data_IF_593111166812
#
_entry.id   IF_593111166812
#
_cell.length_a   1.000
_cell.length_b   1.000
_cell.length_c   1.000
_cell.angle_alpha   90.00
_cell.angle_beta   90.00
_cell.angle_gamma   90.00
#
_symmetry.space_group_name_H-M   'P 1'
#
loop_
_entity.id
_entity.type
_entity.pdbx_description
1 polymer ?
#
# COMPACT_ATOMS: atom_id res chain seq x y z
N UNK A 1 65.68 -26.18 36.54
CA UNK A 1 64.37 -25.96 36.17
C UNK A 1 63.38 -25.31 35.97
N UNK A 2 63.42 -24.63 34.78
CA UNK A 2 62.38 -23.58 34.30
C UNK A 2 61.28 -24.02 34.12
N UNK A 3 60.55 -24.13 35.10
CA UNK A 3 59.06 -24.27 34.52
C UNK A 3 58.05 -23.06 33.47
N UNK A 4 58.15 -23.41 32.22
CA UNK A 4 57.23 -22.41 30.97
C UNK A 4 55.98 -22.99 31.29
N UNK A 5 55.17 -21.95 31.98
CA UNK A 5 53.66 -21.99 32.11
C UNK A 5 53.01 -21.47 30.35
N UNK A 6 52.33 -22.72 29.53
CA UNK A 6 51.69 -22.36 28.29
C UNK A 6 50.25 -21.65 29.19
N UNK A 7 50.12 -20.46 28.59
CA UNK A 7 48.81 -20.08 28.67
C UNK A 7 48.14 -20.46 27.52
N UNK A 8 47.13 -21.64 27.80
CA UNK A 8 45.86 -21.73 26.43
C UNK A 8 45.13 -20.49 26.51
N UNK A 9 45.13 -19.62 25.67
CA UNK A 9 44.32 -18.43 25.19
C UNK A 9 43.46 -19.35 24.30
N UNK A 10 42.12 -19.46 24.95
CA UNK A 10 40.59 -19.91 24.04
C UNK A 10 40.21 -18.95 23.37
N UNK A 11 40.11 -19.39 21.90
CA UNK A 11 39.65 -18.01 21.09
C UNK A 11 38.10 -17.98 21.16
N UNK A 12 37.58 -16.63 21.82
CA UNK A 12 36.70 -16.03 21.90
C UNK A 12 35.96 -16.03 20.22
N UNK A 13 35.23 -17.31 20.33
CA UNK A 13 34.49 -17.48 18.46
C UNK A 13 32.85 -16.72 18.83
N UNK A 14 33.51 -14.87 18.78
CA UNK A 14 32.27 -14.27 18.48
C UNK A 14 30.89 -15.33 17.24
N UNK A 15 30.06 -15.63 18.10
CA UNK A 15 28.90 -16.03 16.80
C UNK A 15 28.58 -14.92 16.29
N UNK A 16 28.64 -14.53 15.31
CA UNK A 16 27.98 -13.37 14.33
C UNK A 16 26.11 -14.00 14.72
N UNK A 17 25.31 -12.73 15.22
CA UNK A 17 24.54 -13.24 14.92
C UNK A 17 23.51 -13.17 13.14
N UNK A 18 23.41 -14.19 12.91
CA UNK A 18 22.70 -14.30 11.66
C UNK A 18 21.96 -13.07 11.58
N UNK A 19 22.00 -12.02 10.49
CA UNK A 19 20.69 -11.56 10.46
C UNK A 19 19.47 -11.83 9.97
N UNK A 20 18.30 -11.51 10.64
CA UNK A 20 16.53 -11.64 10.19
C UNK A 20 16.28 -11.23 9.16
N UNK A 21 15.53 -11.65 8.12
CA UNK A 21 14.79 -11.34 6.69
C UNK A 21 13.99 -11.15 7.16
N UNK A 22 13.46 -10.32 6.48
CA UNK A 22 11.61 -10.28 6.81
C UNK A 22 10.90 -9.22 5.18
N UNK A 23 9.82 -9.78 4.97
CA UNK A 23 9.27 -9.33 3.33
C UNK A 23 8.30 -8.02 3.57
N UNK A 24 7.82 -7.09 3.12
CA UNK A 24 6.89 -6.23 3.25
C UNK A 24 6.69 -5.92 1.61
N UNK A 25 5.25 -6.75 1.41
CA UNK A 25 4.22 -6.77 0.04
C UNK A 25 3.87 -5.72 0.08
N UNK A 26 3.85 -5.16 -0.91
CA UNK A 26 3.47 -3.93 -1.97
C UNK A 26 2.99 -3.69 -2.93
N UNK A 27 3.49 -3.24 -4.19
CA UNK A 27 2.19 -3.16 -5.42
C UNK A 27 2.98 -3.27 -6.65
N UNK A 28 2.47 -2.69 -7.67
CA UNK A 28 3.26 -2.16 -8.71
C UNK A 28 4.61 -0.98 -9.25
N UNK A 29 5.85 -1.27 -9.66
CA UNK A 29 6.73 -0.46 -9.08
C UNK A 29 6.59 0.87 -9.28
N UNK A 30 5.59 1.41 -10.40
CA UNK A 30 5.16 2.85 -10.57
C UNK A 30 3.70 3.46 -9.71
N UNK A 31 3.41 2.75 -8.65
CA UNK A 31 2.21 3.14 -8.22
C UNK A 31 3.66 3.74 -6.50
N UNK A 32 2.39 4.13 -5.15
CA UNK A 32 2.77 3.95 -4.54
C UNK A 32 3.46 3.60 -3.02
N UNK A 33 2.77 2.26 -3.23
CA UNK A 33 2.99 0.89 -2.43
C UNK A 33 4.41 0.49 -2.19
N UNK A 34 4.76 0.47 -3.42
CA UNK A 34 6.45 0.12 -3.90
C UNK A 34 7.42 1.13 -3.25
N UNK A 35 6.95 2.56 -3.19
CA UNK A 35 7.71 3.64 -2.72
C UNK A 35 7.81 3.14 -0.94
N UNK A 36 6.60 2.61 -0.68
CA UNK A 36 6.40 2.91 0.53
C UNK A 36 7.32 2.03 1.37
N UNK A 37 7.03 0.90 1.00
CA UNK A 37 7.70 -0.35 1.28
C UNK A 37 9.60 -0.27 1.23
N UNK A 38 9.76 0.23 0.35
CA UNK A 38 11.09 0.72 0.06
C UNK A 38 11.83 2.18 1.04
N UNK A 39 11.25 2.74 1.02
CA UNK A 39 11.28 3.84 2.51
C UNK A 39 10.74 3.68 3.53
N UNK A 40 10.17 2.51 3.79
CA UNK A 40 10.31 1.89 5.47
C UNK A 40 11.48 0.78 5.52
N UNK A 41 11.76 -0.06 4.57
CA UNK A 41 13.00 -0.51 4.34
C UNK A 41 14.51 0.50 4.88
N UNK A 42 14.69 1.50 3.81
CA UNK A 42 15.69 2.44 4.30
C UNK A 42 15.70 3.24 5.66
N UNK A 43 14.26 3.77 6.47
CA UNK A 43 14.21 4.02 7.41
C UNK A 43 14.99 2.94 8.45
N UNK A 44 14.26 1.94 8.21
CA UNK A 44 15.23 0.93 9.31
C UNK A 44 16.64 0.77 9.34
N UNK A 45 16.86 0.89 8.06
CA UNK A 45 18.58 0.85 7.56
C UNK A 45 19.23 1.99 8.22
N UNK A 46 18.54 2.95 8.25
CA UNK A 46 19.40 4.32 8.20
C UNK A 46 19.18 4.21 10.22
N UNK A 47 18.06 4.23 10.66
CA UNK A 47 17.57 3.59 12.61
C UNK A 47 18.87 2.47 12.77
N UNK A 48 18.77 1.45 12.15
CA UNK A 48 20.09 0.42 12.43
C UNK A 48 21.78 1.06 12.50
N UNK A 49 21.92 2.02 11.53
CA UNK A 49 23.35 2.37 11.49
C UNK A 49 23.62 3.45 12.77
N UNK A 50 22.64 4.00 12.93
CA UNK A 50 22.56 5.72 14.10
C UNK A 50 22.38 4.60 15.33
N UNK A 51 21.79 3.63 15.94
CA UNK A 51 22.39 2.64 16.89
C UNK A 51 23.21 1.56 16.75
N UNK A 52 24.09 1.65 15.89
CA UNK A 52 25.47 0.87 15.85
C UNK A 52 26.52 1.87 16.40
N UNK A 53 26.32 3.53 16.23
CA UNK A 53 26.97 4.59 16.87
C UNK A 53 27.45 4.89 18.20
N UNK A 54 26.56 4.12 18.89
CA UNK A 54 25.50 4.06 20.58
C UNK A 54 25.35 3.62 20.58
N UNK A 55 26.36 1.92 20.31
CA UNK A 55 25.96 0.76 21.57
C UNK A 55 26.94 0.01 21.18
N UNK A 56 27.33 -1.28 22.21
CA UNK A 56 28.40 -1.96 22.52
C UNK A 56 28.51 -2.98 20.71
N UNK A 57 29.53 -3.01 19.90
CA UNK A 57 28.86 -3.88 18.85
C UNK A 57 28.66 -5.19 19.25
N UNK A 58 27.40 -5.45 18.41
CA UNK A 58 27.35 -6.96 18.56
C UNK A 58 26.31 -7.77 19.87
N UNK A 59 25.29 -6.38 20.04
CA UNK A 59 24.15 -6.79 21.16
C UNK A 59 22.33 -7.24 20.18
N UNK A 60 22.70 -5.99 19.30
CA UNK A 60 21.36 -5.68 18.56
C UNK A 60 21.49 -6.81 17.16
N UNK A 61 19.74 -7.38 17.33
CA UNK A 61 19.34 -8.67 16.38
C UNK A 61 19.54 -7.52 14.83
N UNK A 62 20.21 -7.71 14.10
CA UNK A 62 20.39 -7.38 12.55
C UNK A 62 18.92 -8.11 11.45
N UNK A 63 18.25 -6.68 11.12
CA UNK A 63 17.09 -7.17 10.47
C UNK A 63 17.15 -6.64 8.96
N UNK A 64 17.18 -7.52 7.76
CA UNK A 64 16.95 -7.35 6.52
C UNK A 64 16.13 -6.78 5.73
N UNK A 65 15.36 -6.16 5.82
CA UNK A 65 14.01 -5.73 4.91
C UNK A 65 14.15 -5.62 3.35
N UNK A 66 13.06 -6.64 2.83
CA UNK A 66 12.58 -6.69 1.19
C UNK A 66 11.48 -6.25 1.44
N UNK A 67 11.34 -5.48 -0.28
CA UNK A 67 10.08 -5.10 -0.58
C UNK A 67 9.79 -5.01 -2.00
N UNK A 68 9.35 -6.46 -2.51
CA UNK A 68 8.99 -6.84 -3.41
C UNK A 68 7.63 -5.93 -4.33
N UNK A 69 7.93 -5.46 -5.80
CA UNK A 69 6.64 -5.76 -6.30
C UNK A 69 5.78 -6.84 -6.31
N UNK A 70 4.35 -6.66 -6.25
CA UNK A 70 3.53 -7.58 -5.88
C UNK A 70 2.10 -7.47 -6.31
N UNK A 71 1.32 -7.84 -6.43
CA UNK A 71 -0.13 -8.22 -7.03
C UNK A 71 -1.14 -6.97 -6.14
N UNK A 72 -0.49 -6.27 -4.85
CA UNK A 72 -1.35 -5.45 -4.04
C UNK A 72 -2.22 -6.05 -2.96
N UNK A 73 -2.88 -5.71 -2.48
CA UNK A 73 -3.60 -5.90 -1.30
C UNK A 73 -4.07 -6.72 -0.57
N UNK A 74 -5.19 -7.56 -1.20
CA UNK A 74 -5.60 -9.06 -1.16
C UNK A 74 -4.10 -9.94 -1.29
N UNK A 75 -3.90 -9.85 -2.12
CA UNK A 75 -2.32 -10.81 -2.30
C UNK A 75 -1.68 -10.28 -1.27
N UNK A 76 -1.25 -8.91 -0.74
CA UNK A 76 -0.03 -9.30 0.47
C UNK A 76 -0.71 -9.45 1.71
N UNK A 77 -1.97 -8.83 2.28
CA UNK A 77 -2.87 -9.26 3.36
C UNK A 77 -2.22 -11.42 3.17
N UNK A 78 -2.67 -11.79 1.64
CA UNK A 78 -2.36 -13.01 1.95
C UNK A 78 -1.51 -13.80 2.25
N UNK A 79 -0.25 -13.33 1.49
CA UNK A 79 0.89 -13.86 1.99
C UNK A 79 1.27 -13.45 3.27
N UNK A 80 0.71 -12.77 4.10
CA UNK A 80 0.75 -12.51 5.36
C UNK A 80 0.40 -13.53 6.46
N UNK A 81 -0.87 -14.02 6.23
CA UNK A 81 -1.77 -15.28 6.59
C UNK A 81 -0.99 -15.75 6.75
N UNK A 82 -0.57 -16.79 5.01
CA UNK A 82 0.65 -17.80 5.03
C UNK A 82 1.62 -17.97 5.65
N UNK A 83 2.00 -16.87 6.69
CA UNK A 83 3.83 -16.49 7.41
C UNK A 83 4.74 -16.21 5.86
N UNK A 84 4.34 -16.20 4.80
CA UNK A 84 5.36 -15.68 3.63
C UNK A 84 5.67 -14.21 4.08
N UNK A 85 5.08 -13.49 4.40
CA UNK A 85 5.20 -11.66 4.83
C UNK A 85 5.06 -11.47 6.20
N UNK A 86 6.15 -10.83 6.48
CA UNK A 86 6.00 -9.98 7.62
C UNK A 86 5.00 -8.54 7.77
N UNK A 87 4.93 -8.07 6.48
CA UNK A 87 4.74 -6.79 6.91
C UNK A 87 3.84 -6.62 5.26
N UNK A 88 2.82 -6.03 4.72
CA UNK A 88 2.33 -5.79 3.67
C UNK A 88 1.15 -4.35 3.39
N UNK A 89 1.45 -3.83 2.38
CA UNK A 89 0.98 -2.13 2.57
C UNK A 89 -0.38 -3.02 1.67
N UNK A 90 -1.36 -2.52 2.11
CA UNK A 90 -3.25 -2.81 1.75
C UNK A 90 -3.98 -1.42 2.09
N UNK A 91 -4.76 -1.33 1.40
CA UNK A 91 -5.98 -0.26 1.56
C UNK A 91 -6.72 -1.11 2.55
N UNK A 92 -7.38 0.40 3.51
CA UNK A 92 -8.16 0.15 4.45
C UNK A 92 -9.45 -0.38 4.64
N UNK A 93 -10.12 -0.43 2.92
CA UNK A 93 -11.35 -1.64 3.24
C UNK A 93 -10.86 -3.07 3.13
N UNK A 94 -9.59 -3.61 2.63
CA UNK A 94 -9.45 -4.53 2.60
C UNK A 94 -8.71 -5.70 3.82
N UNK A 95 -8.37 -4.26 4.78
CA UNK A 95 -7.53 -4.34 6.25
C UNK A 95 -9.01 -5.19 7.06
N UNK A 96 -9.96 -4.10 6.93
CA UNK A 96 -11.45 -4.61 7.63
C UNK A 96 -12.48 -5.72 6.92
N UNK A 97 -12.12 -6.38 5.42
CA UNK A 97 -12.86 -7.28 4.81
C UNK A 97 -12.03 -8.34 5.38
N UNK A 98 -10.68 -8.73 5.41
CA UNK A 98 -9.87 -9.39 5.90
C UNK A 98 -9.98 -9.66 7.33
N UNK A 99 -10.03 -8.97 8.27
CA UNK A 99 -10.18 -9.23 9.83
C UNK A 99 -11.60 -9.73 10.10
N UNK A 100 -12.53 -9.34 9.41
CA UNK A 100 -14.42 -9.67 9.50
C UNK A 100 -14.59 -10.24 8.79
N UNK A 101 -13.78 -11.03 8.05
CA UNK A 101 -14.05 -12.13 6.99
C UNK A 101 -15.38 -11.78 6.16
N UNK A 102 -15.56 -10.33 5.29
CA UNK A 102 -16.40 -10.43 4.50
C UNK A 102 -15.74 -10.03 3.08
N UNK A 103 -17.01 -9.90 2.09
CA UNK A 103 -16.91 -9.37 0.85
C UNK A 103 -15.43 -10.49 0.44
N UNK A 104 -14.70 -10.42 -0.21
CA UNK A 104 -13.64 -11.64 -0.99
C UNK A 104 -13.06 -12.32 -0.07
N UNK A 105 -13.24 -11.67 1.50
CA UNK A 105 -12.50 -12.38 2.48
C UNK A 105 -13.72 -13.75 3.49
N UNK A 106 -14.77 -14.48 2.49
CA UNK A 106 -15.87 -14.43 3.11
C UNK A 106 -15.37 -16.22 3.32
N UNK A 107 -15.85 -16.81 4.04
CA UNK A 107 -15.15 -18.06 4.41
C UNK A 107 -13.60 -17.91 4.29
N UNK A 108 -12.85 -17.13 4.61
CA UNK A 108 -10.97 -16.98 4.00
C UNK A 108 -11.05 -15.74 5.53
N UNK A 109 -11.08 -15.67 6.33
CA UNK A 109 -10.97 -14.84 7.56
C UNK A 109 -9.66 -14.55 7.93
N UNK A 110 -9.75 -13.74 8.55
CA UNK A 110 -7.92 -13.48 8.83
C UNK A 110 -7.77 -12.67 10.36
N UNK A 111 -8.29 -13.30 11.40
CA UNK A 111 -8.84 -12.07 12.42
C UNK A 111 -7.24 -12.03 13.31
N UNK A 112 -5.86 -12.49 13.13
CA UNK A 112 -5.10 -12.33 13.11
C UNK A 112 -4.17 -10.83 12.86
N UNK A 113 -4.96 -10.26 11.43
CA UNK A 113 -4.24 -8.98 11.12
C UNK A 113 -4.27 -8.39 11.65
N UNK A 114 -3.05 -7.03 11.51
CA UNK A 114 -3.26 -6.03 12.76
C UNK A 114 -2.57 -5.04 11.79
N UNK A 115 -3.16 -4.18 12.07
CA UNK A 115 -2.84 -2.81 11.90
C UNK A 115 -1.17 -2.25 12.54
N UNK A 116 -0.37 -1.59 11.48
CA UNK A 116 1.13 -0.83 12.10
C UNK A 116 0.84 0.43 12.11
N UNK A 117 0.70 1.27 10.66
CA UNK A 117 0.09 2.60 11.09
C UNK A 117 -0.58 2.95 9.22
N UNK A 118 -0.76 3.73 9.03
CA UNK A 118 -1.23 4.54 7.39
C UNK A 118 -0.61 5.16 7.17
N UNK A 119 -0.73 5.44 5.86
CA UNK A 119 0.46 5.92 4.71
C UNK A 119 -0.30 7.15 4.26
N UNK A 120 -0.43 7.07 3.05
CA UNK A 120 -1.26 8.00 2.07
C UNK A 120 -2.97 8.11 1.89
N UNK A 121 -3.67 9.26 1.13
CA UNK A 121 -4.55 8.53 0.87
C UNK A 121 -4.97 7.93 -0.44
N UNK A 122 -5.93 7.00 -0.79
CA UNK A 122 -5.89 6.73 -1.90
C UNK A 122 -7.02 6.76 -2.58
N UNK A 123 -7.79 8.06 -3.20
CA UNK A 123 -8.69 8.22 -4.08
C UNK A 123 -8.79 6.71 -4.93
N UNK A 124 -10.00 6.26 -5.27
CA UNK A 124 -10.32 5.13 -6.19
C UNK A 124 -10.39 6.03 -7.10
N UNK A 125 -9.66 5.97 -8.52
CA UNK A 125 -9.86 6.99 -9.73
C UNK A 125 -10.17 5.73 -11.11
N UNK A 126 -10.65 6.25 -11.98
CA UNK A 126 -11.08 6.27 -13.13
C UNK A 126 -10.57 6.59 -14.19
N UNK A 127 -9.70 6.47 -15.07
CA UNK A 127 -8.69 6.89 -15.82
C UNK A 127 -9.35 6.75 -17.65
N UNK A 128 -9.61 7.55 -18.09
CA UNK A 128 -10.19 7.27 -19.40
C UNK A 128 -9.66 7.94 -20.41
N UNK A 129 -9.38 7.27 -21.69
CA UNK A 129 -8.46 7.84 -22.86
C UNK A 129 -9.48 9.25 -23.31
N UNK A 130 -8.71 9.89 -23.67
CA UNK A 130 -9.03 11.59 -24.50
C UNK A 130 -10.22 10.79 -25.60
N UNK A 131 -9.79 9.93 -26.56
CA UNK A 131 -10.54 9.50 -27.82
C UNK A 131 -11.97 8.78 -26.87
N UNK A 132 -11.49 7.92 -26.18
CA UNK A 132 -13.33 7.06 -25.61
C UNK A 132 -14.06 8.15 -25.39
N UNK A 133 -13.97 8.98 -25.18
CA UNK A 133 -15.02 10.54 -24.70
C UNK A 133 -15.77 9.83 -23.60
N UNK A 134 -14.75 9.01 -22.59
CA UNK A 134 -15.98 8.92 -20.84
C UNK A 134 -15.80 10.14 -20.52
N UNK A 135 -17.22 10.40 -19.72
CA UNK A 135 -16.61 11.31 -18.52
C UNK A 135 -17.16 10.79 -17.20
N UNK A 136 -18.08 10.31 -17.47
CA UNK A 136 -18.19 9.52 -15.70
C UNK A 136 -18.51 7.91 -16.14
N UNK A 137 -19.02 7.29 -15.13
CA UNK A 137 -19.62 5.87 -14.80
C UNK A 137 -20.16 5.21 -16.02
N UNK A 138 -21.11 6.17 -15.91
CA UNK A 138 -22.76 5.56 -16.84
C UNK A 138 -21.77 5.49 -18.25
N UNK A 139 -21.07 6.20 -19.04
CA UNK A 139 -20.13 6.67 -20.22
C UNK A 139 -19.08 5.08 -20.63
N UNK A 140 -19.05 4.42 -19.33
CA UNK A 140 -18.48 3.33 -19.43
C UNK A 140 -18.80 2.12 -20.17
N UNK A 141 -20.39 1.93 -20.25
CA UNK A 141 -21.34 1.06 -21.29
C UNK A 141 -20.39 0.95 -22.63
N UNK A 142 -20.60 -0.49 -22.66
CA UNK A 142 -20.28 -0.52 -24.35
C UNK A 142 -18.44 -0.60 -24.45
N UNK A 143 -17.48 -0.32 -23.52
CA UNK A 143 -16.41 0.14 -23.67
C UNK A 143 -15.21 -0.55 -22.97
N UNK A 144 -13.98 -0.96 -23.40
CA UNK A 144 -13.28 -1.98 -23.24
C UNK A 144 -12.62 -1.69 -21.78
N UNK A 145 -12.54 -1.95 -20.33
CA UNK A 145 -12.27 -1.28 -19.27
C UNK A 145 -11.77 -2.38 -18.29
N UNK A 146 -9.84 -1.72 -17.72
CA UNK A 146 -9.60 -2.28 -17.09
C UNK A 146 -10.03 -2.32 -15.49
N UNK A 147 -10.37 -3.97 -15.11
CA UNK A 147 -11.54 -3.72 -13.89
C UNK A 147 -9.88 -4.18 -12.61
N UNK A 148 -8.51 -4.28 -13.09
CA UNK A 148 -7.66 -5.16 -11.68
C UNK A 148 -7.30 -6.31 -12.16
N UNK A 149 -6.26 -6.82 -11.85
CA UNK A 149 -5.72 -8.19 -11.50
C UNK A 149 -6.52 -8.74 -10.77
N UNK A 150 -6.63 -9.84 -10.58
CA UNK A 150 -7.22 -10.82 -9.44
C UNK A 150 -6.04 -10.84 -7.87
N UNK A 151 -6.76 -10.97 -7.27
CA UNK A 151 -5.49 -10.51 -5.77
C UNK A 151 -5.39 -8.36 -5.51
N UNK A 152 -5.65 -8.35 -6.60
CA UNK A 152 -5.43 -6.40 -6.42
C UNK A 152 -6.36 -5.73 -5.46
N UNK A 153 -5.93 -4.51 -4.96
CA UNK A 153 -6.96 -3.84 -3.36
C UNK A 153 -7.98 -3.31 -4.99
N UNK A 154 -7.37 -2.62 -5.81
CA UNK A 154 -7.91 -1.58 -6.73
C UNK A 154 -8.88 -2.97 -7.51
N UNK A 155 -8.98 -4.06 -8.35
CA UNK A 155 -9.66 -4.78 -8.22
C UNK A 155 -11.24 -5.08 -7.29
N UNK A 156 -11.14 -5.17 -6.37
CA UNK A 156 -11.92 -5.42 -5.03
C UNK A 156 -13.02 -3.87 -5.19
N UNK A 157 -12.35 -2.81 -5.12
CA UNK A 157 -12.64 -1.65 -5.21
C UNK A 157 -13.68 -1.42 -6.09
N UNK A 158 -13.11 -1.86 -7.45
CA UNK A 158 -13.64 -1.50 -8.86
C UNK A 158 -15.21 -2.79 -8.46
N UNK A 159 -15.22 -3.60 -7.98
CA UNK A 159 -16.37 -4.79 -7.69
C UNK A 159 -17.06 -3.91 -6.89
N UNK A 160 -16.96 -3.22 -5.94
CA UNK A 160 -17.65 -2.67 -4.71
C UNK A 160 -18.08 -2.04 -5.82
N UNK A 161 -17.67 -1.16 -6.45
CA UNK A 161 -18.37 0.24 -6.73
C UNK A 161 -19.34 -0.04 -8.06
N UNK A 162 -18.94 -1.14 -8.88
CA UNK A 162 -19.80 -2.11 -9.91
C UNK A 162 -21.06 -2.08 -9.49
N UNK A 163 -20.80 -3.33 -7.97
CA UNK A 163 -22.23 -3.59 -7.27
C UNK A 163 -23.15 -2.41 -6.94
N UNK A 164 -22.50 -1.20 -6.03
CA UNK A 164 -23.18 -0.30 -5.93
C UNK A 164 -23.72 0.50 -6.99
N UNK A 165 -23.16 0.56 -8.31
CA UNK A 165 -23.88 0.88 -9.62
C UNK A 165 -24.70 0.10 -9.77
N UNK A 166 -25.30 -1.18 -9.78
CA UNK A 166 -26.22 -2.13 -9.87
C UNK A 166 -25.87 -3.00 -11.60
N UNK A 167 -24.37 -3.02 -11.76
CA UNK A 167 -23.83 -3.30 -12.66
C UNK A 167 -22.51 -4.26 -12.85
N UNK A 168 -22.69 -5.56 -13.65
CA UNK A 168 -22.14 -6.77 -13.80
C UNK A 168 -20.22 -6.27 -15.09
N UNK A 169 -19.94 -7.65 -15.54
CA UNK A 169 -19.19 -7.34 -15.96
C UNK A 169 -19.78 -7.00 -17.56
N UNK A 170 -21.03 -7.66 -18.15
CA UNK A 170 -21.70 -7.65 -18.87
C UNK A 170 -21.73 -6.04 -19.63
N UNK A 171 -21.68 -5.23 -18.76
CA UNK A 171 -22.19 -3.62 -18.73
C UNK A 171 -21.00 -2.96 -19.72
N UNK A 172 -19.22 -4.05 -19.71
CA UNK A 172 -18.87 -2.92 -20.78
C UNK A 172 -18.54 -3.59 -21.60
N UNK A 173 -17.78 -3.75 -22.89
CA UNK A 173 -17.95 -4.37 -24.17
C UNK A 173 -16.82 -5.48 -23.73
N UNK A 174 -16.18 -5.58 -22.70
CA UNK A 174 -14.77 -6.39 -22.47
C UNK A 174 -14.43 -5.82 -21.32
N UNK A 175 -13.75 -6.74 -20.38
CA UNK A 175 -12.86 -6.43 -19.08
C UNK A 175 -11.48 -7.10 -19.46
N UNK A 176 -10.82 -5.97 -19.23
CA UNK A 176 -9.43 -6.95 -18.63
C UNK A 176 -8.84 -7.28 -17.70
N UNK A 177 -7.71 -7.69 -16.95
CA UNK A 177 -7.39 -7.88 -15.57
C UNK A 177 -5.93 -7.93 -15.37
N UNK A 178 -5.40 -7.03 -16.39
CA UNK A 178 -4.15 -5.99 -16.48
C UNK A 178 -3.69 -5.78 -15.01
N UNK A 179 -2.38 -5.58 -14.68
CA UNK A 179 -1.60 -5.82 -13.01
C UNK A 179 -1.76 -4.37 -13.37
N UNK A 180 -1.29 -3.18 -12.39
CA UNK A 180 -1.40 -2.25 -12.44
C UNK A 180 -0.43 -1.48 -13.12
N UNK A 181 0.70 -2.23 -13.12
CA UNK A 181 1.73 -1.63 -14.38
C UNK A 181 1.43 -1.74 -15.89
N UNK A 182 1.00 -2.71 -16.23
CA UNK A 182 0.18 -3.48 -17.54
C UNK A 182 -0.36 -2.03 -17.97
N UNK A 183 -2.08 -1.66 -17.05
CA UNK A 183 -2.79 -1.16 -17.23
C UNK A 183 -2.45 0.24 -18.12
N UNK A 184 -1.77 1.05 -17.84
CA UNK A 184 -1.18 2.08 -18.02
C UNK A 184 -0.67 1.96 -19.93
N UNK A 185 -0.05 1.39 -20.22
CA UNK A 185 0.73 0.57 -21.25
C UNK A 185 -0.35 0.17 -22.07
N UNK A 186 -1.33 -0.17 -22.04
CA UNK A 186 -2.77 -0.96 -22.97
C UNK A 186 -3.59 0.23 -22.59
N UNK A 187 -3.73 1.45 -22.17
CA UNK A 187 -4.40 2.27 -22.42
C UNK A 187 -3.82 3.51 -23.33
N UNK A 188 -2.48 3.10 -23.25
CA UNK A 188 -1.79 4.58 -23.75
C UNK A 188 -1.25 3.52 -25.68
N UNK A 189 -1.55 2.57 -25.68
CA UNK A 189 -1.51 1.50 -26.61
C UNK A 189 -2.82 1.42 -27.46
N UNK A 190 -3.77 1.91 -26.99
CA UNK A 190 -5.81 2.18 -27.15
C UNK A 190 -5.76 0.79 -27.21
N UNK A 191 -5.29 -0.15 -26.44
CA UNK A 191 -5.51 -1.49 -26.04
C UNK A 191 -7.10 -1.63 -25.13
N UNK A 192 -6.77 -0.64 -23.75
CA UNK A 192 -8.54 -0.57 -23.32
C UNK A 192 -8.50 1.08 -23.47
N UNK A 193 -10.07 1.23 -23.25
CA UNK A 193 -10.22 2.64 -22.91
C UNK A 193 -10.32 3.35 -21.79
N UNK A 194 -10.44 2.45 -20.20
CA UNK A 194 -10.34 3.44 -19.03
C UNK A 194 -10.11 1.87 -18.17
N UNK A 195 -9.03 2.29 -17.28
CA UNK A 195 -8.86 1.87 -15.93
C UNK A 195 -9.18 2.24 -14.60
N UNK A 196 -9.70 1.40 -13.86
CA UNK A 196 -9.89 1.87 -12.20
C UNK A 196 -8.59 1.47 -11.78
N UNK A 197 -7.97 2.61 -10.30
CA UNK A 197 -6.96 2.54 -9.94
C UNK A 197 -7.22 3.07 -8.45
N UNK A 198 -7.07 2.47 -7.43
CA UNK A 198 -6.85 2.92 -5.80
C UNK A 198 -5.29 3.21 -5.73
N UNK A 199 -4.68 4.27 -6.10
CA UNK A 199 -3.39 5.18 -5.66
C UNK A 199 -3.23 5.83 -5.00
N UNK A 200 -2.03 6.11 -4.33
CA UNK A 200 -2.07 8.17 -4.15
C UNK A 200 -1.71 8.95 -4.95
N UNK A 201 -1.55 10.22 -5.12
CA UNK A 201 -0.85 11.14 -5.92
C UNK A 201 -0.43 11.97 -5.25
N UNK A 202 0.60 13.04 -6.30
CA UNK A 202 0.71 12.46 -7.34
C UNK A 202 1.73 11.21 -7.44
N UNK A 203 1.66 10.54 -8.33
CA UNK A 203 2.31 9.06 -8.87
C UNK A 203 2.69 8.93 -10.31
N UNK A 204 3.62 8.22 -10.63
CA UNK A 204 4.28 8.21 -12.34
C UNK A 204 3.52 7.22 -13.21
N UNK A 205 2.64 6.69 -12.55
CA UNK A 205 1.63 5.59 -13.72
C UNK A 205 0.75 6.40 -14.27
N UNK A 206 -0.23 7.53 -13.36
CA UNK A 206 -1.23 8.47 -13.47
C UNK A 206 -0.45 9.60 -14.25
N UNK A 207 0.68 10.13 -14.42
CA UNK A 207 1.58 10.65 -15.50
C UNK A 207 1.75 10.32 -16.24
N UNK A 208 2.44 9.41 -16.64
CA UNK A 208 2.00 8.61 -17.71
C UNK A 208 0.96 8.71 -18.50
N UNK A 209 0.07 8.19 -18.02
CA UNK A 209 -0.99 7.62 -18.86
C UNK A 209 -1.91 9.46 -18.95
N UNK A 210 -1.45 10.59 -18.55
CA UNK A 210 -1.61 12.03 -18.93
C UNK A 210 -1.19 12.65 -20.12
N UNK A 211 0.54 12.42 -20.57
CA UNK A 211 1.17 12.35 -21.39
C UNK A 211 1.44 11.64 -22.42
N UNK A 212 1.11 10.41 -22.13
CA UNK A 212 1.27 9.67 -23.52
C UNK A 212 -0.01 9.57 -24.59
N UNK A 213 0.43 9.28 -25.55
CA UNK A 213 -1.02 9.37 -27.00
C UNK A 213 -2.24 9.05 -26.88
N UNK A 214 -2.79 8.44 -25.45
CA UNK A 214 -4.31 8.59 -24.67
C UNK A 214 -4.73 9.67 -24.19
N UNK A 215 -3.88 10.65 -23.75
CA UNK A 215 -3.74 11.93 -23.22
C UNK A 215 -4.77 11.71 -21.87
N UNK A 216 -4.79 10.94 -21.39
CA UNK A 216 -6.06 10.50 -20.30
C UNK A 216 -5.86 11.46 -19.19
N UNK A 217 -7.58 11.19 -18.80
CA UNK A 217 -7.59 12.03 -17.46
C UNK A 217 -8.88 11.53 -16.50
N UNK A 218 -8.47 11.45 -14.93
CA UNK A 218 -9.79 11.15 -14.45
C UNK A 218 -11.15 11.45 -14.55
N UNK A 219 -12.00 10.60 -14.67
CA UNK A 219 -13.33 10.97 -14.29
C UNK A 219 -13.68 11.26 -12.65
N UNK A 220 -15.03 11.77 -12.47
CA UNK A 220 -15.65 12.10 -11.44
C UNK A 220 -16.64 11.25 -11.24
N UNK A 221 -16.50 10.41 -10.24
CA UNK A 221 -17.14 9.16 -9.64
C UNK A 221 -18.42 10.13 -8.35
N UNK A 222 -19.55 10.50 -8.54
CA UNK A 222 -19.89 10.63 -7.44
C UNK A 222 -21.85 10.60 -8.16
N UNK A 223 -22.76 11.06 -7.34
CA UNK A 223 -24.32 10.43 -7.32
C UNK A 223 -24.40 9.51 -6.22
N UNK A 224 -25.72 9.21 -6.02
CA UNK A 224 -26.30 8.32 -5.02
C UNK A 224 -25.42 6.89 -4.85
N UNK A 225 -24.98 6.12 -5.28
CA UNK A 225 -24.49 4.72 -5.05
C UNK A 225 -23.18 5.37 -4.89
N UNK A 226 -22.89 6.02 -4.74
CA UNK A 226 -21.14 6.64 -4.19
C UNK A 226 -21.20 7.15 -2.82
N UNK A 227 -22.37 8.05 -2.78
CA UNK A 227 -22.59 8.70 -1.70
C UNK A 227 -22.83 6.85 -0.57
N UNK A 228 -23.69 6.19 -1.39
CA UNK A 228 -24.12 4.93 -0.38
C UNK A 228 -22.57 3.92 -0.19
N UNK A 229 -21.46 3.87 -0.72
CA UNK A 229 -20.45 3.37 -0.45
C UNK A 229 -19.83 4.37 0.78
N UNK A 230 -19.99 5.73 0.58
CA UNK A 230 -19.41 6.45 1.98
C UNK A 230 -19.86 6.42 3.13
N UNK A 231 -21.19 6.31 3.18
CA UNK A 231 -22.30 6.36 3.81
C UNK A 231 -22.03 5.20 4.54
N UNK A 232 -21.79 4.09 4.37
CA UNK A 232 -21.87 2.49 4.57
C UNK A 232 -20.56 1.91 5.02
N UNK A 233 -19.67 2.91 4.98
CA UNK A 233 -18.46 2.26 5.66
C UNK A 233 -17.37 3.11 5.82
N UNK A 234 -16.71 3.44 7.30
CA UNK A 234 -16.07 4.15 7.93
C UNK A 234 -14.55 4.15 7.56
N UNK A 235 -14.38 2.93 6.58
CA UNK A 235 -12.89 2.95 5.59
C UNK A 235 -12.95 3.65 4.18
N UNK A 236 -13.88 4.18 3.91
CA UNK A 236 -14.78 4.64 2.45
C UNK A 236 -14.74 6.64 2.91
N UNK A 237 -14.18 7.15 2.16
CA UNK A 237 -13.86 9.10 2.26
C UNK A 237 -14.30 9.76 0.94
N UNK A 238 -14.68 10.68 0.95
CA UNK A 238 -14.84 11.52 0.03
C UNK A 238 -13.40 12.29 -0.22
N UNK A 239 -13.20 11.79 -1.81
CA UNK A 239 -11.55 12.21 -1.89
C UNK A 239 -12.06 13.50 -3.39
N UNK A 240 -10.80 14.39 -3.89
CA UNK A 240 -10.47 15.09 -4.32
C UNK A 240 -9.33 14.81 -4.77
N UNK A 241 -9.20 14.78 -5.95
CA UNK A 241 -7.87 14.92 -6.51
C UNK A 241 -7.18 16.16 -7.18
N UNK A 242 -6.78 17.26 -7.04
CA UNK A 242 -7.05 18.65 -7.33
C UNK A 242 -6.75 19.05 -8.63
N UNK A 243 -6.95 19.70 -9.52
CA UNK A 243 -6.54 20.50 -10.57
C UNK A 243 -5.39 20.56 -10.88
N UNK A 244 -4.69 19.93 -12.14
CA UNK A 244 -2.91 20.91 -12.38
C UNK A 244 -2.38 19.52 -11.34
N UNK A 245 -2.54 18.18 -10.65
CA UNK A 245 -1.96 17.47 -10.32
C UNK A 245 -1.46 16.46 -11.11
N UNK A 246 -1.91 16.33 -12.32
CA UNK A 246 -1.45 15.68 -13.39
C UNK A 246 -1.51 17.08 -14.98
N UNK A 247 -0.52 16.50 -15.70
CA UNK A 247 -0.30 17.74 -17.08
C UNK A 247 -1.85 17.84 -17.89
N UNK A 248 -2.65 16.73 -17.88
CA UNK A 248 -3.56 16.91 -18.70
C UNK A 248 -4.99 17.16 -17.91
N UNK A 249 -4.66 17.15 -16.39
CA UNK A 249 -5.81 17.45 -15.85
C UNK A 249 -5.90 19.10 -15.34
N UNK A 250 -7.14 19.34 -16.16
CA UNK A 250 -7.79 20.74 -15.98
C UNK A 250 -8.66 21.16 -15.07
N UNK A 251 -9.14 20.29 -14.36
CA UNK A 251 -10.78 20.30 -13.56
C UNK A 251 -10.07 19.23 -12.65
N UNK A 252 -10.64 19.37 -11.21
CA UNK A 252 -11.01 18.81 -9.82
C UNK A 252 -11.59 17.49 -10.24
N UNK A 253 -10.89 16.08 -9.67
CA UNK A 253 -11.79 14.99 -9.98
C UNK A 253 -11.94 14.80 -8.49
N UNK A 254 -13.24 14.45 -8.88
CA UNK A 254 -14.16 14.16 -6.88
C UNK A 254 -14.38 12.29 -7.54
N UNK A 255 -14.21 12.14 -6.07
CA UNK A 255 -14.16 10.39 -6.41
C UNK A 255 -14.60 10.08 -4.65
N UNK A 256 -14.27 8.55 -4.07
CA UNK A 256 -14.54 8.27 -2.91
C UNK A 256 -13.06 7.57 -3.04
N UNK A 257 -12.71 7.59 -1.72
CA UNK A 257 -11.43 6.29 -1.65
C UNK A 257 -10.90 5.81 0.24
N UNK A 258 -9.53 5.44 0.24
CA UNK A 258 -9.65 4.47 1.56
C UNK A 258 -8.08 5.27 1.61
N UNK A 259 -7.08 4.88 2.77
CA UNK A 259 -6.21 4.92 3.25
C UNK A 259 -5.17 3.60 3.17
N UNK A 260 -3.99 4.22 1.97
CA UNK A 260 -3.05 2.67 2.05
C UNK A 260 -2.31 2.34 3.97
N UNK A 261 -2.46 1.65 3.95
CA UNK A 261 -1.78 1.56 5.63
C UNK A 261 -1.03 0.37 5.46
N UNK A 262 0.03 0.24 6.60
CA UNK A 262 0.82 -1.25 6.34
C UNK A 262 0.22 -2.00 7.81
N UNK A 263 0.27 -3.37 7.32
CA UNK A 263 -0.38 -4.12 7.82
C UNK A 263 0.60 -5.46 8.17
N UNK A 264 0.25 -6.24 9.18
CA UNK A 264 1.13 -7.07 9.75
C UNK A 264 -0.02 -8.43 10.61
N UNK A 265 0.94 -9.75 10.47
CA UNK A 265 0.27 -10.35 12.29
C UNK A 265 0.49 -10.60 13.32
N UNK A 266 -0.92 -11.04 14.00
CA UNK A 266 -0.63 -11.08 15.67
C UNK A 266 0.88 -11.68 15.77
N UNK A 267 1.34 -12.78 15.06
CA UNK A 267 1.97 -13.69 15.31
C UNK A 267 3.32 -13.09 14.77
N UNK A 268 3.99 -12.03 13.95
CA UNK A 268 4.88 -11.27 14.36
C UNK A 268 5.25 -11.02 15.21
N UNK A 269 6.59 -11.05 15.71
CA UNK A 269 7.64 -10.32 17.03
C UNK A 269 7.25 -8.66 16.96
N UNK A 270 7.03 -8.60 18.60
CA UNK A 270 6.57 -7.10 18.76
C UNK A 270 7.69 -6.01 18.71
N UNK A 271 9.18 -7.14 19.36
CA UNK A 271 10.32 -6.35 18.88
C UNK A 271 10.38 -5.86 17.24
N UNK A 272 10.13 -6.60 16.04
CA UNK A 272 10.22 -6.45 14.87
C UNK A 272 9.32 -5.09 14.39
N UNK A 273 7.63 -5.31 15.59
CA UNK A 273 7.14 -4.36 14.68
C UNK A 273 7.07 -3.01 15.12
N UNK A 274 7.54 -3.14 16.44
CA UNK A 274 8.36 -1.77 16.94
C UNK A 274 9.21 -1.31 16.34
N UNK A 275 10.72 -1.63 15.60
CA UNK A 275 11.71 -1.12 15.18
C UNK A 275 11.05 -0.70 13.79
N UNK A 276 10.45 -1.49 13.19
CA UNK A 276 9.70 -0.83 11.57
C UNK A 276 9.08 0.15 12.10
N UNK A 277 8.59 0.27 12.88
CA UNK A 277 6.98 1.61 13.06
C UNK A 277 8.21 2.84 14.11
N UNK A 278 8.56 2.33 14.68
CA UNK A 278 9.65 3.32 15.57
C UNK A 278 10.82 4.24 14.44
N UNK A 279 11.40 3.15 13.55
CA UNK A 279 12.17 3.74 12.22
C UNK A 279 11.41 4.62 11.33
N UNK A 280 10.18 4.10 11.26
CA UNK A 280 9.38 5.50 10.48
C UNK A 280 9.09 6.81 11.15
N UNK A 281 8.97 6.21 12.70
CA UNK A 281 8.27 8.02 13.20
C UNK A 281 9.20 8.89 13.90
N UNK A 282 10.82 8.19 14.01
CA UNK A 282 11.98 8.93 14.14
C UNK A 282 12.31 9.39 13.25
N UNK A 283 12.40 9.28 12.22
CA UNK A 283 12.69 9.71 10.76
C UNK A 283 11.81 9.96 9.67
N UNK A 284 10.60 10.50 10.36
CA UNK A 284 9.59 10.90 9.90
C UNK A 284 9.67 11.96 8.48
N UNK A 285 10.07 12.86 8.66
CA UNK A 285 10.85 14.21 7.59
C UNK A 285 11.30 13.33 6.43
N UNK A 286 12.80 12.68 6.51
CA UNK A 286 12.90 12.18 5.59
C UNK A 286 11.91 10.59 5.19
N UNK A 287 10.88 10.14 5.52
CA UNK A 287 9.87 9.26 5.71
C UNK A 287 9.29 10.31 4.21
N UNK A 288 8.66 11.56 4.71
CA UNK A 288 7.87 12.16 3.88
C UNK A 288 8.56 12.63 2.63
N UNK A 289 9.68 13.34 3.12
CA UNK A 289 10.64 13.22 1.30
C UNK A 289 11.08 11.94 0.36
N UNK A 290 10.53 10.79 1.23
CA UNK A 290 10.78 9.69 -0.19
C UNK A 290 9.90 9.89 -1.34
N UNK A 291 8.38 10.12 -1.15
CA UNK A 291 7.41 10.38 -2.51
C UNK A 291 6.56 11.44 -2.25
N UNK A 292 6.29 12.31 -3.24
CA UNK A 292 5.32 13.31 -3.35
C UNK A 292 4.06 12.80 -2.43
N UNK A 293 3.46 11.86 -3.07
CA UNK A 293 2.50 11.58 -2.13
C UNK A 293 2.34 11.62 -0.40
N UNK A 294 3.68 11.99 -0.19
CA UNK A 294 3.53 11.61 1.18
C UNK A 294 4.11 12.70 2.22
N UNK A 295 3.70 13.75 1.15
CA UNK A 295 4.22 14.92 1.56
C UNK A 295 2.34 15.87 2.52
N UNK A 296 1.65 15.14 2.45
CA UNK A 296 0.51 14.89 2.81
C UNK A 296 0.04 14.62 4.76
N UNK A 297 1.48 13.54 5.08
CA UNK A 297 1.55 13.08 5.91
C UNK A 297 1.45 13.71 7.32
N UNK A 298 1.19 13.28 8.38
CA UNK A 298 0.85 13.84 9.79
C UNK A 298 0.93 12.85 10.57
N UNK A 299 1.85 12.65 11.50
CA UNK A 299 2.08 11.49 12.49
C UNK A 299 0.69 10.92 12.95
N UNK A 300 0.17 12.40 13.64
CA UNK A 300 -1.31 12.05 14.27
C UNK A 300 -1.77 11.32 13.40
N UNK A 301 -2.40 11.36 12.40
CA UNK A 301 -3.05 10.89 11.12
C UNK A 301 -2.64 9.35 11.07
N UNK A 302 -1.68 9.11 10.68
CA UNK A 302 -0.84 7.99 10.72
C UNK A 302 -1.35 6.73 11.87
N UNK A 303 -1.43 7.20 13.13
CA UNK A 303 -1.64 6.03 14.05
C UNK A 303 -3.16 6.34 14.60
N UNK A 304 -4.23 6.98 13.47
CA UNK A 304 -5.79 7.00 13.25
C UNK A 304 -6.44 6.33 12.71
N UNK A 305 -6.05 7.29 11.94
CA UNK A 305 -7.12 7.30 10.35
C UNK A 305 -6.62 6.20 9.24
N UNK A 306 -8.08 4.94 9.03
CA UNK A 306 -7.94 3.92 7.84
C UNK A 306 -7.57 2.73 8.52
N UNK A 307 -6.88 2.81 9.91
CA UNK A 307 -6.61 1.64 10.86
C UNK A 307 -8.02 0.92 11.15
N UNK A 308 -8.26 0.08 10.46
CA UNK A 308 -9.80 -1.01 10.48
C UNK A 308 -9.26 -2.43 11.05
N UNK A 309 -8.66 -2.92 11.40
CA UNK A 309 -7.87 -3.73 12.09
C UNK A 309 -7.34 -3.65 13.78
N UNK A 310 -7.28 -4.08 14.46
CA UNK A 310 -6.82 -3.97 15.48
C UNK A 310 -5.00 -3.86 15.43
N UNK A 311 -4.82 -2.72 16.26
CA UNK A 311 -3.52 -2.35 16.31
C UNK A 311 -1.91 -3.51 17.03
N UNK A 312 -1.39 -4.12 16.10
CA UNK A 312 -0.27 -4.64 16.98
C UNK A 312 0.57 -4.01 18.07
N UNK A 313 0.22 -4.76 19.14
CA UNK A 313 1.51 -4.21 20.32
C UNK A 313 2.48 -3.29 20.13
N UNK A 314 3.81 -3.92 19.32
CA UNK A 314 4.66 -3.48 19.30
C UNK A 314 4.55 -1.87 18.52
N UNK A 315 3.56 -1.67 17.28
CA UNK A 315 2.62 -0.45 16.87
C UNK A 315 2.85 0.49 18.22
N UNK A 316 1.51 0.02 18.86
CA UNK A 316 1.13 0.76 20.42
C UNK A 316 2.00 0.92 21.19
N UNK A 317 3.24 0.47 20.97
CA UNK A 317 4.64 0.70 21.83
C UNK A 317 5.66 1.61 21.63
N UNK A 318 5.73 1.85 19.63
CA UNK A 318 6.13 2.56 19.30
C UNK A 318 5.76 3.92 19.68
N UNK A 319 4.64 4.21 19.05
CA UNK A 319 3.60 5.57 19.71
C UNK A 319 3.64 5.88 20.54
N UNK A 320 4.04 5.46 21.76
CA UNK A 320 3.89 6.24 23.05
C UNK A 320 5.43 6.66 23.44
N UNK A 321 6.32 6.23 22.44
CA UNK A 321 7.89 6.88 22.30
C UNK A 321 8.18 7.77 21.71
N UNK A 322 7.34 7.95 20.72
CA UNK A 322 7.33 9.06 19.21
C UNK A 322 6.45 10.84 19.45
#
# INVERSE_FOLDING_TARGET
AVLVTFALSSPITSIAKSAEFFTIGTGGPTGVYFQTGNAICKMLHKSAISADHGRKKGTAKAYRCTAPSTGGSNYNIGQIKDGEFQFGVAQSDWQYHAVNGTSKWEGNQFSNLRAVFSVHNEPFQIWASKKSKIKDFKSLKGKVVNIGNPGSGQRGTMEELMKAMGVDNSYFKSVTELTSSEQVKALCDGKIDAFGYSVGFPNGAMEQAATCKAKASPINLTGAPVQGLISGADYYAKAVIPKGTYSNQKKDATTFGVKATVVTSADVSEELVYLVTKAVMDNFDDFKAQHPAFGFLKKEDMIKAGLSAPLHPGAIKAYKEA
#
